data_IF_918085547725
#
_entry.id   IF_918085547725
#
_cell.length_a   1.000
_cell.length_b   1.000
_cell.length_c   1.000
_cell.angle_alpha   90.00
_cell.angle_beta   90.00
_cell.angle_gamma   90.00
#
_symmetry.space_group_name_H-M   'P 1'
#
loop_
_entity.id
_entity.type
_entity.pdbx_description
1 polymer ?
#
# COMPACT_ATOMS: atom_id res chain seq x y z
N UNK A 1 4.52 -16.00 -10.84
CA UNK A 1 3.25 -15.10 -10.65
C UNK A 1 2.92 -16.27 -8.87
N UNK A 2 2.78 -14.97 -7.37
CA UNK A 2 2.34 -15.55 -6.48
C UNK A 2 0.71 -14.85 -6.01
N UNK A 3 -0.68 -15.49 -6.07
CA UNK A 3 -1.87 -15.02 -5.79
C UNK A 3 -2.20 -15.69 -4.74
N UNK A 4 -2.69 -15.00 -3.53
CA UNK A 4 -3.49 -15.38 -2.26
C UNK A 4 -5.10 -15.23 -2.23
N UNK A 5 -5.98 -15.73 -2.38
CA UNK A 5 -7.10 -15.36 -2.24
C UNK A 5 -7.48 -15.74 -0.63
N UNK A 6 -7.98 -14.15 -0.39
CA UNK A 6 -7.75 -13.78 1.00
C UNK A 6 -8.80 -12.60 0.94
N UNK A 7 -9.78 -12.43 1.83
CA UNK A 7 -10.87 -11.40 2.74
C UNK A 7 -9.95 -9.72 2.72
N UNK A 8 -10.96 -9.36 4.01
CA UNK A 8 -9.76 -7.82 4.34
C UNK A 8 -8.62 -8.24 5.14
N UNK A 9 -7.45 -7.68 4.76
CA UNK A 9 -6.32 -7.69 4.85
C UNK A 9 -5.60 -6.61 5.59
N UNK A 10 -5.76 -5.95 4.44
CA UNK A 10 -5.16 -4.14 5.29
C UNK A 10 -6.00 -3.13 5.53
N UNK A 11 -5.96 -2.74 7.19
CA UNK A 11 -6.86 -1.65 7.60
C UNK A 11 -5.95 -0.64 7.98
N UNK A 12 -6.47 0.72 8.03
CA UNK A 12 -5.87 1.95 8.07
C UNK A 12 -6.46 2.79 8.77
N UNK A 13 -6.29 3.47 9.74
CA UNK A 13 -7.55 4.42 10.09
C UNK A 13 -7.03 6.11 10.00
N UNK A 14 -8.03 6.77 9.15
CA UNK A 14 -7.88 8.53 9.17
C UNK A 14 -8.39 8.93 10.68
N UNK A 15 -7.65 9.52 11.38
CA UNK A 15 -8.41 10.51 12.44
C UNK A 15 -9.05 11.47 12.27
N UNK A 16 -8.22 12.46 11.01
CA UNK A 16 -8.88 13.69 11.00
C UNK A 16 -9.86 13.38 9.36
N UNK A 17 -10.43 12.17 9.11
CA UNK A 17 -11.48 11.92 8.55
C UNK A 17 -12.06 11.06 9.05
N UNK A 18 -12.43 10.64 10.25
CA UNK A 18 -13.47 9.34 10.85
C UNK A 18 -13.42 8.35 9.86
N UNK A 19 -12.12 7.96 9.59
CA UNK A 19 -12.83 7.34 8.21
C UNK A 19 -11.41 5.83 8.20
N UNK A 20 -11.91 4.61 8.12
CA UNK A 20 -11.46 3.54 7.75
C UNK A 20 -10.99 3.12 6.37
N UNK A 21 -10.06 3.33 6.18
CA UNK A 21 -9.24 2.71 4.78
C UNK A 21 -9.27 1.02 4.47
N UNK A 22 -9.69 0.32 4.04
CA UNK A 22 -9.29 -0.99 3.85
C UNK A 22 -9.06 -1.20 2.42
N UNK A 23 -8.59 -2.42 2.53
CA UNK A 23 -8.10 -3.59 0.89
C UNK A 23 -8.50 -5.03 0.98
N UNK A 24 -9.37 -5.31 0.57
CA UNK A 24 -9.12 -7.53 0.43
C UNK A 24 -7.60 -7.76 -0.29
N UNK A 25 -7.24 -8.54 -0.34
CA UNK A 25 -6.08 -9.32 -0.52
C UNK A 25 -6.47 -9.62 -1.89
N UNK A 26 -7.26 -10.15 -2.39
CA UNK A 26 -7.65 -10.54 -3.61
C UNK A 26 -8.06 -9.18 -4.73
N UNK A 27 -7.45 -8.46 -4.27
CA UNK A 27 -8.19 -7.37 -5.09
C UNK A 27 -7.04 -5.97 -4.97
N UNK A 28 -6.86 -5.30 -6.16
CA UNK A 28 -5.89 -4.22 -6.14
C UNK A 28 -7.04 -2.82 -5.66
N UNK A 29 -8.14 -2.98 -5.68
CA UNK A 29 -9.04 -2.06 -4.88
C UNK A 29 -8.81 -1.61 -3.32
N UNK A 30 -8.78 -0.05 -3.10
CA UNK A 30 -8.48 0.31 -1.93
C UNK A 30 -10.22 0.67 -1.52
N UNK A 31 -10.68 0.31 -0.51
CA UNK A 31 -12.38 1.12 -0.12
C UNK A 31 -12.23 1.94 1.15
N UNK A 32 -13.13 2.85 1.27
CA UNK A 32 -13.28 3.16 2.67
C UNK A 32 -14.64 3.31 3.52
N UNK A 33 -14.75 3.18 4.75
CA UNK A 33 -16.13 3.44 5.75
C UNK A 33 -15.81 4.30 7.07
N UNK A 34 -16.79 4.83 7.06
CA UNK A 34 -16.83 5.96 8.06
C UNK A 34 -17.13 5.41 9.07
N UNK A 35 -15.96 5.82 10.19
CA UNK A 35 -16.16 5.07 11.69
C UNK A 35 -17.62 5.01 12.29
N UNK A 36 -18.37 6.32 12.30
CA UNK A 36 -19.64 6.25 12.49
C UNK A 36 -20.48 5.41 12.17
N UNK A 37 -20.60 4.75 10.84
CA UNK A 37 -20.97 3.55 10.48
C UNK A 37 -20.72 1.86 11.60
N UNK A 38 -19.43 2.29 11.24
CA UNK A 38 -18.64 1.00 11.84
C UNK A 38 -19.49 1.16 13.36
N UNK A 39 -19.21 2.16 13.88
CA UNK A 39 -19.70 1.91 16.13
C UNK A 39 -21.20 2.29 16.10
N UNK A 40 -22.20 2.55 15.09
CA UNK A 40 -23.42 1.94 14.80
C UNK A 40 -24.07 0.64 15.57
N UNK A 41 -22.70 -0.35 15.26
CA UNK A 41 -23.55 -1.58 15.37
C UNK A 41 -23.79 -2.17 14.10
N UNK A 42 -24.02 -3.60 13.96
CA UNK A 42 -24.78 -4.47 13.15
C UNK A 42 -25.94 -3.78 12.56
N UNK A 43 -25.51 -3.72 10.43
CA UNK A 43 -26.54 -3.14 10.08
C UNK A 43 -27.88 -3.69 9.96
N UNK A 44 -29.49 -3.07 10.07
CA UNK A 44 -30.48 -3.50 9.69
C UNK A 44 -30.43 -5.42 8.81
N UNK A 45 -31.36 -5.76 9.02
CA UNK A 45 -31.66 -6.59 7.73
C UNK A 45 -31.82 -6.03 6.21
N UNK A 46 -31.14 -6.92 5.57
CA UNK A 46 -31.05 -5.81 4.23
C UNK A 46 -30.33 -4.48 3.64
N UNK A 47 -29.54 -3.89 4.97
CA UNK A 47 -28.96 -3.20 4.68
C UNK A 47 -27.57 -2.95 4.79
N UNK A 48 -27.06 -2.62 3.64
CA UNK A 48 -25.27 -2.60 3.67
C UNK A 48 -24.47 -1.41 4.68
N UNK A 49 -23.19 -1.52 4.88
CA UNK A 49 -21.95 -0.55 4.95
C UNK A 49 -21.98 0.14 4.24
N UNK A 50 -22.08 1.55 4.59
CA UNK A 50 -21.82 2.52 3.69
C UNK A 50 -20.42 2.25 2.90
N UNK A 51 -19.71 1.52 2.31
CA UNK A 51 -18.76 1.40 1.67
C UNK A 51 -18.30 2.18 0.12
N UNK A 52 -17.16 3.13 0.08
CA UNK A 52 -16.85 4.19 -0.65
C UNK A 52 -15.80 2.83 -1.32
N UNK A 53 -16.13 2.74 -3.15
CA UNK A 53 -14.39 2.66 -3.62
C UNK A 53 -13.65 3.66 -3.42
N UNK A 54 -12.50 3.78 -3.28
CA UNK A 54 -11.67 5.03 -2.93
C UNK A 54 -10.89 5.28 -4.12
N UNK A 55 -10.34 3.65 -4.76
CA UNK A 55 -9.38 4.08 -5.72
C UNK A 55 -8.43 2.06 -6.06
N UNK A 56 -7.85 2.58 -6.86
CA UNK A 56 -7.20 1.53 -7.46
C UNK A 56 -5.83 1.38 -7.29
N UNK A 57 -5.08 0.42 -6.64
CA UNK A 57 -3.47 0.29 -6.71
C UNK A 57 -2.95 -0.57 -8.42
N UNK A 58 -1.78 -0.35 -8.57
CA UNK A 58 -0.99 -1.22 -9.49
C UNK A 58 -1.54 -2.63 -9.43
N UNK A 59 -1.05 -3.13 -8.14
CA UNK A 59 -1.22 -4.57 -7.79
C UNK A 59 -1.67 -4.76 -6.22
N UNK A 60 -1.84 -6.08 -5.74
CA UNK A 60 -2.46 -6.43 -4.51
C UNK A 60 -1.24 -6.35 -3.44
N UNK A 61 -1.65 -6.09 -2.28
CA UNK A 61 -0.52 -6.31 -1.39
C UNK A 61 -1.23 -6.52 0.47
N UNK A 62 -0.40 -6.38 0.94
CA UNK A 62 -0.50 -6.32 2.32
C UNK A 62 -0.86 -4.90 3.06
N UNK A 63 0.22 -4.37 3.30
CA UNK A 63 0.21 -3.27 3.81
C UNK A 63 -0.23 -2.18 3.05
N UNK A 64 -1.10 -1.43 4.27
CA UNK A 64 -1.77 -0.01 3.97
C UNK A 64 -0.99 0.97 5.54
N UNK A 65 -1.21 1.88 4.89
CA UNK A 65 -1.15 3.00 6.43
C UNK A 65 -1.42 4.48 5.73
N UNK A 66 -2.26 4.90 6.75
CA UNK A 66 -2.31 6.48 6.99
C UNK A 66 -1.34 7.70 7.34
N UNK A 67 -0.77 8.57 6.88
CA UNK A 67 -0.29 9.82 7.10
C UNK A 67 -0.75 10.53 8.35
N UNK A 68 -1.00 10.70 9.34
CA UNK A 68 -2.22 11.14 10.56
C UNK A 68 -1.59 12.89 9.77
N UNK A 69 -0.95 13.32 9.45
CA UNK A 69 -0.67 14.72 9.29
C UNK A 69 -1.34 15.49 7.85
N UNK A 70 -1.58 14.50 6.94
CA UNK A 70 -2.17 15.13 5.53
C UNK A 70 -2.85 13.83 4.91
N UNK A 71 -2.99 12.85 5.87
CA UNK A 71 -4.20 11.31 5.43
C UNK A 71 -3.85 10.81 3.73
N UNK A 72 -2.44 11.26 3.42
CA UNK A 72 -1.76 10.38 2.43
C UNK A 72 -2.04 8.97 2.83
N UNK A 73 -1.99 8.37 2.00
CA UNK A 73 -2.31 6.29 2.14
C UNK A 73 -1.02 6.22 1.72
N UNK A 74 -0.63 5.40 2.04
CA UNK A 74 0.94 4.71 1.91
C UNK A 74 0.52 3.27 2.16
N UNK A 75 0.94 2.56 0.85
CA UNK A 75 0.81 1.08 0.14
C UNK A 75 1.88 0.20 -0.08
N UNK A 76 2.14 -0.99 0.06
CA UNK A 76 3.24 -1.55 -1.08
C UNK A 76 2.58 -2.73 -1.80
N UNK A 77 2.40 -2.27 -3.36
CA UNK A 77 2.28 -3.43 -4.24
C UNK A 77 3.44 -4.36 -4.41
N UNK A 78 2.96 -5.65 -4.53
CA UNK A 78 3.51 -7.16 -4.50
C UNK A 78 4.25 -6.74 -5.82
N UNK A 79 3.88 -6.76 -6.68
CA UNK A 79 4.23 -6.81 -8.48
C UNK A 79 5.37 -5.66 -8.67
N UNK A 80 5.16 -4.06 -7.79
CA UNK A 80 5.81 -3.15 -8.15
C UNK A 80 7.62 -3.39 -6.70
N UNK A 81 7.17 -3.83 -6.27
CA UNK A 81 8.36 -4.41 -4.94
C UNK A 81 9.05 -2.70 -4.56
N UNK A 82 8.05 -1.91 -4.30
CA UNK A 82 8.21 -0.35 -4.14
C UNK A 82 7.34 0.05 -2.29
N UNK A 83 7.41 0.57 -2.13
CA UNK A 83 6.24 1.59 -1.08
C UNK A 83 5.98 3.09 -1.75
N UNK A 84 4.43 2.81 -2.09
CA UNK A 84 3.58 4.07 -2.77
C UNK A 84 2.76 4.73 -1.67
N UNK A 85 3.14 5.80 -2.47
CA UNK A 85 2.10 6.58 -1.68
C UNK A 85 1.10 7.68 -2.24
N UNK A 86 -0.06 8.17 -2.08
CA UNK A 86 -0.68 8.48 -2.61
C UNK A 86 -1.81 8.88 -1.47
N UNK A 87 -2.33 10.39 -1.89
CA UNK A 87 -3.29 11.54 -1.47
C UNK A 87 -4.25 11.27 -2.18
N UNK A 88 -5.58 10.75 -1.43
CA UNK A 88 -6.88 10.81 -1.93
C UNK A 88 -7.44 12.18 -2.82
N UNK A 89 -7.83 12.87 -1.97
CA UNK A 89 -8.18 14.27 -2.05
C UNK A 89 -7.35 14.93 -3.34
N UNK A 90 -6.58 15.05 -3.53
CA UNK A 90 -5.33 15.60 -4.26
C UNK A 90 -5.04 14.99 -5.88
N UNK A 91 -5.59 13.40 -5.60
CA UNK A 91 -4.96 12.62 -6.39
C UNK A 91 -3.28 12.27 -6.68
N UNK A 92 -2.44 13.11 -5.43
CA UNK A 92 -0.75 13.33 -5.74
C UNK A 92 -0.37 11.74 -5.52
N UNK A 93 0.68 11.51 -6.24
CA UNK A 93 0.65 9.79 -6.01
C UNK A 93 2.83 10.15 -6.11
N UNK A 94 3.12 9.20 -5.33
CA UNK A 94 4.94 9.38 -5.55
C UNK A 94 5.20 7.88 -5.15
N UNK A 95 6.34 7.32 -5.56
CA UNK A 95 6.93 6.45 -5.09
C UNK A 95 7.95 6.95 -4.03
N UNK A 96 7.68 6.05 -2.61
CA UNK A 96 8.98 6.67 -1.56
C UNK A 96 10.31 5.54 -1.37
N UNK A 97 10.13 4.79 -2.18
CA UNK A 97 11.12 3.36 -2.05
C UNK A 97 11.33 2.54 -2.92
N UNK A 98 12.20 1.79 -3.27
CA UNK A 98 12.04 0.49 -4.65
C UNK A 98 13.27 0.01 -4.49
N UNK A 99 12.62 -1.58 -3.82
CA UNK A 99 14.00 -2.50 -3.98
C UNK A 99 13.26 -3.54 -3.66
N UNK A 100 13.31 -4.33 -5.25
CA UNK A 100 13.30 -5.72 -5.56
C UNK A 100 13.67 -6.89 -5.27
N UNK A 101 15.03 -6.53 -3.82
CA UNK A 101 15.41 -7.28 -3.02
C UNK A 101 14.98 -7.44 -1.71
N UNK A 102 14.58 -5.65 -1.54
CA UNK A 102 13.97 -5.82 -0.02
C UNK A 102 12.71 -5.55 0.60
N UNK A 103 11.90 -5.14 -0.65
CA UNK A 103 10.40 -4.94 -0.43
C UNK A 103 9.58 -6.25 -1.46
N UNK A 104 10.14 -7.12 -1.30
CA UNK A 104 9.43 -8.59 -2.11
C UNK A 104 7.69 -8.71 -1.43
N UNK A 105 7.87 -8.68 -0.38
CA UNK A 105 6.68 -8.78 0.39
C UNK A 105 6.40 -8.00 1.62
N UNK A 106 5.89 -6.88 1.81
CA UNK A 106 6.24 -5.90 2.71
C UNK A 106 4.53 -6.19 3.71
N UNK A 107 4.41 -6.86 4.51
CA UNK A 107 3.52 -7.45 5.23
C UNK A 107 2.81 -6.11 6.07
N UNK A 108 3.38 -5.02 6.59
CA UNK A 108 3.40 -3.96 7.50
C UNK A 108 4.17 -2.41 7.20
N UNK A 109 3.23 -1.73 6.82
CA UNK A 109 3.54 -0.22 7.55
C UNK A 109 2.97 0.11 8.23
N UNK A 110 3.97 1.04 9.24
CA UNK A 110 3.51 1.60 10.51
C UNK A 110 4.50 3.57 10.69
N UNK A 111 3.60 3.95 10.72
CA UNK A 111 3.51 5.45 10.96
C UNK A 111 3.90 5.31 12.65
N UNK A 112 5.08 5.84 13.10
CA UNK A 112 5.72 6.33 14.39
C UNK A 112 5.86 6.79 14.79
N UNK A 113 5.15 8.10 15.71
CA UNK A 113 4.96 9.27 16.48
C UNK A 113 6.17 9.40 17.18
N UNK A 114 6.68 8.15 17.83
CA UNK A 114 8.10 8.32 18.90
C UNK A 114 9.53 8.51 18.33
N UNK A 115 9.11 8.15 16.72
CA UNK A 115 10.28 8.08 16.01
C UNK A 115 10.51 8.95 14.90
N UNK A 116 9.94 10.40 15.79
CA UNK A 116 9.77 11.68 14.68
C UNK A 116 8.84 11.45 13.68
N UNK A 117 7.57 10.57 13.46
CA UNK A 117 6.96 10.64 12.61
C UNK A 117 7.36 9.71 11.28
N UNK A 118 8.33 9.02 11.45
CA UNK A 118 8.85 7.99 10.43
C UNK A 118 8.17 6.94 10.17
N UNK A 119 8.28 5.66 9.18
CA UNK A 119 8.03 4.97 8.56
C UNK A 119 8.56 3.48 8.69
N UNK A 120 7.95 2.87 9.81
CA UNK A 120 8.71 1.60 9.98
C UNK A 120 7.87 0.21 8.53
N UNK A 121 8.27 -0.65 8.41
CA UNK A 121 8.20 -1.58 7.64
C UNK A 121 8.59 -2.81 7.90
N UNK A 122 7.70 -3.70 7.83
CA UNK A 122 8.25 -5.40 7.63
C UNK A 122 7.79 -5.57 6.48
N UNK A 123 9.04 -6.15 5.90
CA UNK A 123 9.34 -7.16 4.62
C UNK A 123 10.05 -8.52 4.60
N UNK A 124 9.11 -9.62 4.44
CA UNK A 124 9.35 -10.87 4.68
C UNK A 124 9.40 -11.19 3.08
N UNK A 125 9.94 -13.10 2.82
CA UNK A 125 10.02 -13.75 1.52
C UNK A 125 8.99 -14.89 1.66
N UNK A 126 7.24 -14.15 1.66
CA UNK A 126 6.05 -15.17 2.25
C UNK A 126 6.02 -15.80 1.04
N UNK A 127 6.31 -15.00 -0.16
CA UNK A 127 6.37 -16.49 -1.58
C UNK A 127 6.95 -17.08 -1.37
N UNK A 128 8.24 -17.26 -0.76
CA UNK A 128 9.38 -17.94 -1.06
C UNK A 128 8.85 -19.23 0.30
N UNK A 129 8.53 -19.21 1.20
CA UNK A 129 7.86 -19.56 2.53
C UNK A 129 6.52 -21.04 1.87
N UNK A 130 5.87 -19.97 0.91
CA UNK A 130 4.41 -20.51 0.92
C UNK A 130 4.84 -21.87 -0.24
N UNK A 131 5.82 -21.41 -1.12
CA UNK A 131 6.43 -22.22 -1.89
C UNK A 131 7.55 -22.98 -1.44
N UNK A 132 7.89 -23.28 -0.04
CA UNK A 132 8.90 -24.00 0.15
C UNK A 132 10.19 -24.01 0.14
N UNK A 133 10.72 -22.93 -0.99
CA UNK A 133 11.90 -22.82 -1.68
C UNK A 133 12.81 -21.53 -0.92
N UNK A 134 12.24 -21.34 0.61
CA UNK A 134 12.98 -20.62 1.05
C UNK A 134 14.54 -20.14 1.64
N UNK A 135 15.49 -19.90 1.56
CA UNK A 135 17.13 -20.61 1.52
C UNK A 135 17.38 -19.09 3.05
N UNK A 136 17.95 -20.57 3.99
CA UNK A 136 18.32 -20.46 5.31
C UNK A 136 19.84 -19.16 5.59
N UNK A 137 20.34 -19.21 3.96
CA UNK A 137 21.08 -18.46 4.20
C UNK A 137 21.25 -16.70 3.69
N UNK A 138 20.27 -16.65 3.36
CA UNK A 138 19.40 -15.17 2.97
C UNK A 138 19.05 -14.71 3.65
N UNK A 139 18.69 -13.42 3.75
CA UNK A 139 17.86 -12.15 4.51
C UNK A 139 16.53 -12.69 4.29
N UNK A 140 15.51 -13.12 5.03
CA UNK A 140 14.39 -13.64 4.29
C UNK A 140 13.23 -12.76 5.23
N UNK A 141 13.86 -11.87 6.37
CA UNK A 141 12.92 -11.07 7.27
C UNK A 141 13.75 -9.55 7.33
N UNK A 142 13.10 -8.81 7.16
CA UNK A 142 13.42 -7.20 7.26
C UNK A 142 12.39 -6.68 8.08
N UNK A 143 13.13 -6.22 9.51
CA UNK A 143 12.45 -4.50 10.26
C UNK A 143 13.10 -3.21 9.03
N UNK A 144 12.57 -2.43 8.68
CA UNK A 144 13.15 -1.03 7.91
C UNK A 144 13.08 -0.18 8.74
N UNK A 145 13.75 1.23 8.39
CA UNK A 145 12.98 1.96 8.52
C UNK A 145 13.04 3.56 7.47
N UNK A 146 11.90 3.68 7.35
CA UNK A 146 11.70 4.50 5.28
C UNK A 146 12.31 6.22 5.99
N UNK A 147 13.25 6.23 5.76
CA UNK A 147 14.15 7.43 5.83
C UNK A 147 14.03 8.34 4.25
N UNK A 148 13.71 9.65 4.44
CA UNK A 148 13.82 10.53 3.51
C UNK A 148 14.91 10.54 3.30
N UNK A 149 15.01 10.53 1.64
CA UNK A 149 16.38 10.62 1.33
C UNK A 149 16.77 12.13 1.29
N UNK A 150 17.87 12.05 1.70
CA UNK A 150 18.80 13.27 2.33
C UNK A 150 19.88 13.69 1.18
N UNK A 151 19.66 13.03 -0.22
CA UNK A 151 20.65 13.55 -1.06
C UNK A 151 19.32 14.33 -2.39
N UNK A 152 20.64 15.42 -2.80
CA UNK A 152 19.98 16.32 -4.03
C UNK A 152 19.80 14.99 -5.16
N UNK A 153 18.73 14.74 -5.88
CA UNK A 153 18.60 14.08 -6.84
C UNK A 153 19.63 15.04 -7.78
N UNK A 154 20.48 14.57 -7.86
CA UNK A 154 22.11 14.93 -8.83
C UNK A 154 20.86 14.60 -10.56
N UNK A 155 20.20 14.17 -10.98
CA UNK A 155 19.22 14.09 -11.57
C UNK A 155 17.26 13.95 -11.38
N UNK A 156 17.37 14.71 -11.86
CA UNK A 156 15.60 15.41 -11.64
C UNK A 156 15.39 13.88 -12.55
N UNK A 157 14.64 13.20 -11.59
CA UNK A 157 13.61 12.20 -12.06
C UNK A 157 12.62 12.46 -12.50
N UNK A 158 12.60 13.55 -13.46
CA UNK A 158 11.40 13.72 -14.74
C UNK A 158 11.48 13.58 -15.54
N UNK A 159 12.03 12.16 -16.20
CA UNK A 159 12.70 10.84 -17.03
C UNK A 159 11.74 9.86 -17.01
N UNK A 160 11.64 9.55 -15.74
CA UNK A 160 11.45 7.95 -15.11
C UNK A 160 10.11 7.53 -15.89
N UNK A 161 9.05 7.98 -16.62
CA UNK A 161 8.17 8.07 -17.20
C UNK A 161 8.46 8.13 -18.97
N UNK A 162 9.94 7.89 -19.40
CA UNK A 162 10.30 7.49 -20.47
C UNK A 162 10.88 5.97 -20.64
N UNK A 163 11.52 5.61 -19.86
CA UNK A 163 11.96 4.32 -19.94
C UNK A 163 11.19 2.87 -19.55
N UNK A 164 10.81 2.23 -21.14
CA UNK A 164 9.48 1.36 -20.73
C UNK A 164 10.16 0.08 -20.29
N UNK A 165 9.66 0.04 -19.16
CA UNK A 165 9.88 -1.45 -18.44
C UNK A 165 8.87 -1.60 -18.90
N UNK A 166 7.70 -1.41 -19.07
CA UNK A 166 6.18 -1.77 -18.81
C UNK A 166 5.65 -1.24 -20.15
N UNK A 167 4.70 -1.93 -21.08
CA UNK A 167 4.62 -1.65 -22.25
C UNK A 167 3.42 -0.52 -21.84
N UNK A 168 3.15 0.47 -22.57
CA UNK A 168 2.21 1.77 -22.70
C UNK A 168 0.98 1.09 -22.05
N UNK A 169 0.84 0.01 -22.72
CA UNK A 169 -0.99 -0.71 -22.99
C UNK A 169 -1.32 -0.53 -21.38
N UNK A 170 -0.61 -1.01 -20.11
CA UNK A 170 -0.43 -1.12 -18.93
C UNK A 170 -1.56 0.07 -18.33
N UNK A 171 -1.18 1.48 -18.94
CA UNK A 171 -1.81 2.86 -18.47
C UNK A 171 -3.24 3.15 -18.96
N UNK A 172 -3.71 2.15 -19.85
CA UNK A 172 -4.97 2.45 -20.62
C UNK A 172 -6.04 1.80 -20.10
N UNK A 173 -6.16 1.19 -19.45
CA UNK A 173 -7.13 0.76 -18.86
C UNK A 173 -8.18 0.88 -17.84
N UNK A 174 -7.76 2.02 -17.61
CA UNK A 174 -8.93 3.39 -16.60
C UNK A 174 -8.99 4.46 -17.13
N UNK A 175 -10.04 4.49 -17.58
CA UNK A 175 -10.84 5.79 -17.72
C UNK A 175 -12.04 5.23 -18.57
N UNK A 176 -13.18 4.85 -17.70
CA UNK A 176 -14.72 4.33 -18.57
C UNK A 176 -15.38 4.60 -17.42
N UNK A 177 -16.07 5.63 -17.37
CA UNK A 177 -17.16 6.03 -16.15
C UNK A 177 -17.32 5.46 -14.88
#
# INVERSE_FOLDING_TARGET
MFELLDGVVGLAFSARLATVYYQPLATNRLFSVPTTALQAGPPPFGEQLPVTLVGKKSSQGLALAVDPRDDTILFSPFTETAIAAWQPQTNQQRILAYSPEKLQFTAEIRWTERDNGNYWLLSTRFQKFFRQDVNARDINIRIMKLVPMQYPLKHPILNSFNQPYFPPQFYNNTIGF
#
